data_IF_747012653378
#
_entry.id   IF_747012653378
#
_cell.length_a   1.000
_cell.length_b   1.000
_cell.length_c   1.000
_cell.angle_alpha   90.00
_cell.angle_beta   90.00
_cell.angle_gamma   90.00
#
_symmetry.space_group_name_H-M   'P 1'
#
loop_
_entity.id
_entity.type
_entity.pdbx_description
1 polymer ?
#
# COMPACT_ATOMS: atom_id res chain seq x y z
N UNK A 1 -9.93 15.15 12.02
CA UNK A 1 -9.00 14.38 11.49
C UNK A 1 -9.58 14.31 10.19
N UNK A 2 -8.72 14.82 8.95
CA UNK A 2 -8.85 14.55 7.99
C UNK A 2 -8.38 14.04 7.09
N UNK A 3 -7.65 12.80 7.39
CA UNK A 3 -6.62 11.99 6.86
C UNK A 3 -6.77 10.61 7.77
N UNK A 4 -6.59 9.90 7.40
CA UNK A 4 -6.51 8.33 8.24
C UNK A 4 -4.80 7.67 7.11
N UNK A 5 -3.94 7.24 8.39
CA UNK A 5 -2.83 6.28 7.35
C UNK A 5 -3.04 5.33 8.07
N UNK A 6 -2.73 3.62 7.41
CA UNK A 6 -2.67 2.55 8.36
C UNK A 6 -2.04 1.79 7.35
N UNK A 7 -1.24 0.82 7.61
CA UNK A 7 -0.26 -0.44 6.68
C UNK A 7 -1.12 -1.41 7.25
N UNK A 8 -0.16 -2.35 7.76
CA UNK A 8 -0.93 -3.87 7.69
C UNK A 8 -1.58 -5.11 6.65
N UNK A 9 -2.29 -4.57 5.52
CA UNK A 9 -3.02 -5.08 4.53
C UNK A 9 -1.93 -5.26 3.51
N UNK A 10 -0.83 -4.68 3.50
CA UNK A 10 0.26 -5.01 2.31
C UNK A 10 -0.61 -4.79 0.95
N UNK A 11 -1.12 -3.51 1.26
CA UNK A 11 -1.74 -3.25 -0.41
C UNK A 11 -2.15 -1.96 0.06
N UNK A 12 -1.94 -1.02 -1.27
CA UNK A 12 -2.66 0.32 -1.47
C UNK A 12 -3.45 0.62 -1.47
N UNK A 13 -4.47 1.22 -0.80
CA UNK A 13 -5.69 2.31 -0.65
C UNK A 13 -5.55 3.47 -0.37
N UNK A 14 -6.84 4.02 -1.36
CA UNK A 14 -6.42 5.74 -1.14
C UNK A 14 -8.28 6.15 -1.23
N UNK A 15 -9.27 6.25 0.04
CA UNK A 15 -10.73 6.30 -0.47
C UNK A 15 -10.90 7.62 0.43
N UNK A 16 -12.03 8.14 0.31
CA UNK A 16 -12.87 8.60 1.16
C UNK A 16 -13.86 7.77 1.76
N UNK A 17 -13.61 8.21 3.35
CA UNK A 17 -14.80 7.20 3.93
C UNK A 17 -15.15 8.21 4.93
N UNK A 18 -16.33 8.78 5.25
CA UNK A 18 -17.05 9.19 5.25
C UNK A 18 -16.46 11.11 5.66
N UNK A 19 -16.28 11.41 4.74
CA UNK A 19 -15.70 12.64 4.53
C UNK A 19 -14.32 12.70 5.26
N UNK A 20 -13.68 11.57 5.42
CA UNK A 20 -12.02 11.63 5.85
C UNK A 20 -11.33 10.33 4.51
N UNK A 21 -10.39 11.09 4.05
CA UNK A 21 -9.15 10.13 2.84
C UNK A 21 -8.78 9.03 3.70
N UNK A 22 -8.87 8.23 4.06
CA UNK A 22 -8.48 6.70 4.12
C UNK A 22 -7.32 6.21 3.11
N UNK A 23 -6.05 6.16 3.88
CA UNK A 23 -5.26 5.64 3.08
C UNK A 23 -4.50 3.99 3.38
N UNK A 24 -3.98 3.33 2.82
CA UNK A 24 -3.05 2.41 3.33
C UNK A 24 -1.87 2.53 2.27
N UNK A 25 -0.62 2.03 2.86
CA UNK A 25 0.75 2.35 2.18
C UNK A 25 0.81 1.09 2.10
N UNK A 26 1.04 0.41 0.61
CA UNK A 26 1.94 -0.60 0.51
C UNK A 26 3.05 -1.33 1.52
N UNK A 27 3.52 -2.20 1.64
CA UNK A 27 4.10 -2.63 2.41
C UNK A 27 6.05 -2.42 1.70
N UNK A 28 7.07 -2.59 2.10
CA UNK A 28 8.00 -2.40 1.52
C UNK A 28 8.85 -4.15 1.36
N UNK A 29 8.15 -4.45 1.38
CA UNK A 29 8.63 -6.42 1.49
C UNK A 29 7.89 -7.25 0.02
N UNK A 30 6.76 -7.33 0.67
CA UNK A 30 5.91 -8.34 -0.04
C UNK A 30 4.41 -7.55 -0.17
N UNK A 31 3.75 -8.09 -1.23
CA UNK A 31 2.23 -7.41 -1.67
C UNK A 31 1.21 -8.74 -1.07
N UNK A 32 -0.01 -8.30 -0.48
CA UNK A 32 -0.99 -9.79 -0.57
C UNK A 32 -1.71 -9.87 -1.47
N UNK A 33 -2.46 -10.34 -2.15
CA UNK A 33 -3.40 -10.21 -3.42
C UNK A 33 -4.75 -10.10 -2.55
N UNK A 34 -5.47 -8.79 -3.44
CA UNK A 34 -6.88 -8.64 -3.50
C UNK A 34 -7.54 -9.96 -3.57
N UNK A 35 -9.16 -9.84 -2.31
CA UNK A 35 -10.13 -10.50 -2.85
C UNK A 35 -9.64 -11.88 -2.97
N UNK A 36 -8.67 -12.24 -1.98
CA UNK A 36 -8.54 -13.83 -2.16
C UNK A 36 -9.00 -14.18 -0.77
N UNK A 37 -9.66 -15.11 -0.40
CA UNK A 37 -9.88 -15.81 0.67
C UNK A 37 -8.97 -16.70 1.87
N UNK A 38 -7.76 -16.81 0.88
CA UNK A 38 -6.81 -17.30 1.31
C UNK A 38 -5.55 -16.29 1.40
N UNK A 39 -3.99 -16.39 2.43
CA UNK A 39 -3.11 -16.35 2.48
C UNK A 39 -2.55 -16.23 0.78
N UNK A 40 -2.49 -15.02 -0.50
CA UNK A 40 -2.27 -15.48 -1.35
C UNK A 40 -0.86 -13.79 -1.50
N UNK A 41 0.20 -14.23 -1.81
CA UNK A 41 1.38 -13.03 -2.47
C UNK A 41 0.83 -12.51 -3.45
N UNK A 42 0.88 -11.27 -3.74
CA UNK A 42 0.71 -11.01 -5.07
C UNK A 42 2.16 -10.27 -6.05
N UNK A 43 2.16 -10.07 -7.12
CA UNK A 43 3.60 -9.77 -8.18
C UNK A 43 3.84 -8.53 -7.96
N UNK A 44 2.88 -7.96 -7.96
CA UNK A 44 2.80 -6.45 -7.33
C UNK A 44 4.21 -6.12 -6.76
N UNK A 45 5.55 -5.51 -7.34
CA UNK A 45 6.19 -4.68 -6.40
C UNK A 45 6.26 -4.15 -4.97
N UNK A 46 7.04 -4.44 -4.05
CA UNK A 46 7.06 -3.76 -2.92
C UNK A 46 7.28 -2.12 -3.43
N UNK A 47 6.47 -1.78 -2.11
CA UNK A 47 6.27 -0.04 -2.75
C UNK A 47 6.41 0.82 -1.26
N UNK A 48 6.37 2.17 -1.31
CA UNK A 48 6.34 3.17 -0.23
C UNK A 48 5.57 4.19 -0.29
N UNK A 49 5.20 5.22 0.55
CA UNK A 49 4.59 6.22 -0.08
C UNK A 49 5.22 7.41 1.14
N UNK A 50 5.02 8.56 -0.11
CA UNK A 50 5.94 9.95 0.24
C UNK A 50 4.16 10.67 0.84
N UNK A 51 4.61 11.38 1.21
CA UNK A 51 3.65 12.17 1.93
C UNK A 51 4.07 13.44 2.94
N UNK A 52 3.63 14.67 1.93
CA UNK A 52 4.17 15.94 1.87
C UNK A 52 3.10 17.10 2.22
N UNK A 53 2.98 17.65 3.70
CA UNK A 53 1.84 18.45 4.57
C UNK A 53 2.18 19.43 4.51
N UNK A 54 1.22 20.26 3.66
CA UNK A 54 1.15 21.73 3.24
C UNK A 54 0.84 22.70 4.77
N UNK A 55 1.36 23.90 4.74
CA UNK A 55 0.87 24.76 5.94
C UNK A 55 -0.99 24.91 5.94
N UNK A 56 -1.46 24.88 4.59
CA UNK A 56 -2.68 25.40 4.54
C UNK A 56 -3.42 23.90 4.99
N UNK A 57 -3.06 22.83 5.02
CA UNK A 57 -3.52 21.47 5.77
C UNK A 57 -3.94 20.72 4.90
N UNK A 58 -3.50 20.84 3.29
CA UNK A 58 -3.35 19.74 2.23
C UNK A 58 -2.34 18.90 2.64
N UNK A 59 -2.77 18.09 1.72
CA UNK A 59 -1.48 16.63 1.47
C UNK A 59 -1.09 16.42 0.22
N UNK A 60 0.13 16.36 -0.29
CA UNK A 60 -0.15 15.70 -1.38
C UNK A 60 1.26 14.43 -1.09
N UNK A 61 0.61 13.56 -2.02
CA UNK A 61 0.68 11.66 -1.49
C UNK A 61 1.20 11.45 -2.64
N UNK A 62 2.55 10.53 -2.95
CA UNK A 62 2.86 9.03 -3.95
C UNK A 62 2.74 8.08 -3.69
N UNK A 63 2.40 7.21 -4.03
CA UNK A 63 2.84 5.79 -3.85
C UNK A 63 4.37 5.79 -5.22
N UNK A 64 5.60 4.96 -4.31
CA UNK A 64 6.52 5.00 -5.30
C UNK A 64 7.05 3.21 -5.39
N UNK A 65 7.53 2.55 -6.09
CA UNK A 65 8.10 0.75 -6.31
C UNK A 65 9.00 0.70 -7.04
N UNK A 66 10.07 0.45 -7.24
CA UNK A 66 11.08 -0.13 -8.07
C UNK A 66 10.77 -0.62 -9.18
N UNK A 67 11.41 0.22 -9.90
CA UNK A 67 11.25 -0.16 -11.25
C UNK A 67 12.34 -1.35 -11.73
N UNK A 68 11.65 -2.48 -12.87
CA UNK A 68 12.81 -3.24 -12.97
C UNK A 68 12.00 -4.90 -12.67
N UNK A 69 12.11 -6.07 -13.38
CA UNK A 69 11.28 -7.05 -12.68
C UNK A 69 12.39 -8.09 -12.13
N UNK A 70 13.16 -7.73 -10.77
CA UNK A 70 14.02 -8.43 -10.01
C UNK A 70 13.09 -9.01 -8.73
N UNK A 71 11.66 -8.22 -8.56
CA UNK A 71 10.96 -8.75 -7.82
C UNK A 71 10.43 -10.02 -7.95
N UNK A 72 10.94 -11.35 -7.57
CA UNK A 72 10.24 -12.42 -7.95
C UNK A 72 9.75 -13.28 -6.42
N UNK A 73 8.49 -12.58 -6.22
CA UNK A 73 7.96 -13.58 -4.95
C UNK A 73 7.50 -14.67 -4.86
N UNK A 74 8.09 -15.86 -3.50
CA UNK A 74 7.72 -16.95 -3.74
C UNK A 74 6.24 -17.15 -3.94
N UNK A 75 5.11 -17.23 -4.39
CA UNK A 75 3.73 -17.52 -5.10
C UNK A 75 3.33 -18.40 -4.12
N UNK A 76 4.06 -19.58 -4.34
CA UNK A 76 4.08 -20.72 -3.52
C UNK A 76 3.75 -20.95 -2.31
N UNK A 77 3.88 -19.52 -1.38
CA UNK A 77 4.40 -19.57 -0.16
C UNK A 77 2.88 -19.75 0.38
N UNK A 78 2.63 -20.36 1.83
CA UNK A 78 1.15 -20.49 1.84
C UNK A 78 1.34 -19.95 3.72
N UNK A 79 2.40 -19.01 3.98
CA UNK A 79 2.73 -17.73 5.10
C UNK A 79 3.73 -16.89 4.64
N UNK A 80 3.80 -15.63 5.82
CA UNK A 80 5.01 -14.87 5.83
C UNK A 80 5.21 -14.92 7.40
#
# INVERSE_FOLDING_TARGET
MKHLLCGHIHQELDLDWNGRRMMATPSTCVQFKPHCANFTLDTVSPGWRWLELHPDGTLTTEVCRPEGAAFHPDIASEGY
#
